data_IF_845404347704
#
_entry.id   IF_845404347704
#
_cell.length_a   1.000
_cell.length_b   1.000
_cell.length_c   1.000
_cell.angle_alpha   90.00
_cell.angle_beta   90.00
_cell.angle_gamma   90.00
#
_symmetry.space_group_name_H-M   'P 1'
#
loop_
_entity.id
_entity.type
_entity.pdbx_description
1 polymer ?
#
# COMPACT_ATOMS: atom_id res chain seq x y z
N UNK A 1 -43.14 37.48 3.79
CA UNK A 1 -43.03 36.10 3.70
C UNK A 1 -44.04 35.24 3.30
N UNK A 2 -43.48 34.13 1.71
CA UNK A 2 -44.24 33.79 1.08
C UNK A 2 -44.00 31.94 1.16
N UNK A 3 -44.14 31.23 1.44
CA UNK A 3 -44.16 29.70 1.18
C UNK A 3 -44.74 29.30 -0.14
N UNK A 4 -43.25 28.65 -0.62
CA UNK A 4 -43.83 27.99 -2.18
C UNK A 4 -44.41 26.67 -1.55
N UNK A 5 -45.27 26.43 -2.43
CA UNK A 5 -46.10 24.69 -2.11
C UNK A 5 -45.65 24.15 -2.71
N UNK A 6 -44.63 23.93 -3.90
CA UNK A 6 -43.80 23.53 -4.59
C UNK A 6 -42.89 22.42 -4.15
N UNK A 7 -42.69 21.83 -3.42
CA UNK A 7 -41.68 21.26 -2.80
C UNK A 7 -41.85 19.69 -3.02
N UNK A 8 -42.24 18.84 -3.33
CA UNK A 8 -42.74 17.33 -3.27
C UNK A 8 -41.18 16.47 -3.20
N UNK A 9 -41.86 15.91 -2.55
CA UNK A 9 -40.76 14.82 -2.23
C UNK A 9 -40.48 13.83 -3.21
N UNK A 10 -39.05 13.94 -3.94
CA UNK A 10 -38.37 12.92 -4.76
C UNK A 10 -38.53 11.56 -3.94
N UNK A 11 -39.35 10.86 -4.60
CA UNK A 11 -39.61 9.51 -4.09
C UNK A 11 -39.07 8.46 -5.13
N UNK A 12 -37.43 7.83 -4.79
CA UNK A 12 -37.18 6.54 -5.90
C UNK A 12 -37.87 5.59 -5.64
N UNK A 13 -38.65 5.27 -7.02
CA UNK A 13 -39.52 4.47 -6.99
C UNK A 13 -38.28 3.23 -7.39
N UNK A 14 -38.33 2.26 -6.21
CA UNK A 14 -38.33 0.80 -6.07
C UNK A 14 -38.10 -0.10 -7.90
N UNK A 15 -37.38 0.44 -8.64
CA UNK A 15 -37.16 -0.27 -9.84
C UNK A 15 -36.14 -1.78 -9.74
N UNK A 16 -37.09 -3.06 -10.29
CA UNK A 16 -36.43 -3.92 -9.77
C UNK A 16 -35.29 -4.43 -10.41
N UNK A 17 -34.21 -4.90 -9.18
CA UNK A 17 -32.92 -5.62 -10.27
C UNK A 17 -33.44 -6.59 -11.47
N UNK A 18 -33.16 -6.20 -12.38
CA UNK A 18 -32.45 -7.37 -13.17
C UNK A 18 -31.59 -8.49 -13.12
N UNK A 19 -31.39 -9.32 -12.89
CA UNK A 19 -30.26 -10.65 -13.25
C UNK A 19 -29.67 -10.69 -14.55
N UNK A 20 -28.38 -9.91 -14.52
CA UNK A 20 -27.71 -9.98 -15.88
C UNK A 20 -27.34 -11.23 -15.16
N UNK A 21 -27.52 -12.28 -16.84
CA UNK A 21 -26.19 -12.71 -17.72
C UNK A 21 -26.15 -12.22 -18.59
N UNK A 22 -24.91 -11.92 -19.48
CA UNK A 22 -24.18 -11.87 -20.59
C UNK A 22 -23.70 -10.91 -20.84
N UNK A 23 -21.91 -11.17 -21.18
CA UNK A 23 -21.03 -10.50 -21.54
C UNK A 23 -19.72 -11.22 -21.15
N UNK A 24 -19.40 -12.30 -21.91
CA UNK A 24 -17.77 -12.75 -22.26
C UNK A 24 -17.17 -11.67 -22.99
N UNK A 25 -16.63 -11.15 -22.22
CA UNK A 25 -15.54 -10.12 -23.33
C UNK A 25 -14.10 -11.47 -23.45
N UNK A 26 -14.34 -11.89 -24.73
CA UNK A 26 -12.92 -12.47 -25.41
C UNK A 26 -12.23 -11.54 -25.46
N UNK A 27 -11.13 -11.94 -24.96
CA UNK A 27 -9.98 -11.06 -25.28
C UNK A 27 -8.92 -12.11 -26.14
N UNK A 28 -8.74 -11.28 -27.63
CA UNK A 28 -8.35 -11.78 -28.27
C UNK A 28 -7.45 -10.74 -29.08
N UNK A 29 -5.77 -11.23 -28.83
CA UNK A 29 -4.72 -10.53 -29.77
C UNK A 29 -4.13 -9.63 -28.39
N UNK A 30 -2.74 -10.62 -27.93
CA UNK A 30 -1.97 -10.25 -28.86
C UNK A 30 -0.77 -9.49 -27.30
N UNK A 31 0.94 -9.99 -27.27
CA UNK A 31 1.42 -10.55 -28.03
C UNK A 31 2.38 -10.88 -26.62
N UNK A 32 3.40 -12.38 -27.00
CA UNK A 32 4.57 -12.77 -26.42
C UNK A 32 5.56 -11.65 -26.99
N UNK A 33 6.10 -11.00 -25.83
CA UNK A 33 7.68 -10.44 -26.09
C UNK A 33 8.69 -11.27 -25.53
N UNK A 34 8.97 -12.16 -26.04
CA UNK A 34 10.13 -12.57 -25.77
C UNK A 34 11.03 -11.83 -25.83
N UNK A 35 11.98 -11.75 -24.06
CA UNK A 35 13.17 -11.63 -23.74
C UNK A 35 14.66 -11.63 -24.28
N UNK A 36 14.37 -11.61 -25.79
CA UNK A 36 15.76 -11.76 -26.39
C UNK A 36 16.66 -11.06 -26.51
N UNK A 37 17.98 -11.41 -25.27
CA UNK A 37 19.13 -10.97 -25.03
C UNK A 37 19.63 -11.05 -26.94
N UNK A 38 20.09 -9.20 -26.88
CA UNK A 38 20.57 -9.41 -28.18
C UNK A 38 22.52 -8.88 -27.48
N UNK A 39 23.01 -9.72 -27.50
CA UNK A 39 24.38 -9.45 -27.38
C UNK A 39 25.14 -9.09 -28.58
N UNK A 40 25.41 -8.01 -28.77
CA UNK A 40 25.94 -7.61 -30.39
C UNK A 40 27.07 -6.87 -30.10
N UNK A 41 28.50 -7.70 -29.59
CA UNK A 41 29.67 -7.19 -29.98
C UNK A 41 29.68 -6.70 -31.81
N UNK A 42 29.95 -6.02 -31.87
CA UNK A 42 30.54 -5.14 -32.60
C UNK A 42 31.75 -4.60 -32.75
N UNK A 43 32.89 -5.18 -33.15
CA UNK A 43 34.48 -4.81 -33.36
C UNK A 43 34.72 -3.44 -34.14
N UNK A 44 35.58 -2.55 -33.47
CA UNK A 44 35.95 -1.91 -34.65
C UNK A 44 35.66 -0.66 -34.57
N UNK A 45 35.40 0.90 -33.70
CA UNK A 45 35.88 2.05 -34.33
C UNK A 45 37.11 3.04 -33.48
N UNK A 46 38.49 2.30 -33.81
CA UNK A 46 39.69 2.62 -33.16
C UNK A 46 40.03 4.11 -34.24
N UNK A 47 39.67 5.18 -33.33
CA UNK A 47 39.94 6.79 -33.97
C UNK A 47 39.95 8.06 -32.89
N UNK A 48 41.24 7.55 -32.28
CA UNK A 48 42.25 8.85 -32.09
C UNK A 48 41.62 10.24 -31.39
N UNK A 49 41.89 10.69 -30.39
CA UNK A 49 41.40 12.14 -29.83
C UNK A 49 42.69 12.61 -28.43
N UNK A 50 43.67 13.13 -28.00
CA UNK A 50 44.66 12.92 -27.50
C UNK A 50 44.81 12.59 -26.02
N UNK A 51 45.49 11.86 -25.36
CA UNK A 51 46.14 11.25 -23.92
C UNK A 51 46.60 12.39 -23.45
N UNK A 52 45.96 13.77 -22.69
CA UNK A 52 46.22 14.91 -21.95
C UNK A 52 46.09 13.97 -20.57
N UNK A 53 47.55 13.29 -20.24
CA UNK A 53 47.22 13.31 -19.04
C UNK A 53 49.19 12.32 -18.71
N UNK A 54 49.69 13.44 -18.29
CA UNK A 54 50.92 13.56 -17.74
C UNK A 54 51.76 11.89 -17.48
N UNK A 55 51.71 11.07 -18.50
CA UNK A 55 51.98 9.37 -18.58
C UNK A 55 53.21 9.35 -16.93
N UNK A 56 53.37 9.31 -15.90
CA UNK A 56 53.99 9.11 -14.74
C UNK A 56 54.75 7.40 -15.90
N UNK A 57 56.24 7.19 -15.23
CA UNK A 57 57.10 6.01 -15.55
C UNK A 57 56.43 5.16 -15.56
N UNK A 58 56.80 3.70 -16.43
CA UNK A 58 55.81 2.85 -16.38
C UNK A 58 56.82 2.04 -14.99
N UNK A 59 55.84 1.52 -13.82
CA UNK A 59 56.75 0.86 -12.98
C UNK A 59 55.96 1.31 -11.62
N UNK A 60 55.68 2.72 -11.35
CA UNK A 60 54.95 3.27 -10.64
C UNK A 60 53.74 3.24 -10.42
N UNK A 61 53.74 1.70 -9.67
CA UNK A 61 52.03 1.97 -8.97
C UNK A 61 51.78 2.85 -7.88
N UNK A 62 51.12 4.23 -7.71
CA UNK A 62 51.03 4.86 -6.86
C UNK A 62 50.50 4.28 -5.53
N UNK A 63 51.70 4.55 -4.24
CA UNK A 63 51.76 3.57 -3.11
C UNK A 63 50.34 3.78 -2.02
N UNK A 64 49.80 4.83 -2.84
CA UNK A 64 48.74 5.67 -2.25
C UNK A 64 47.30 4.72 -2.88
N UNK A 65 47.12 3.72 -3.47
CA UNK A 65 45.85 2.64 -3.15
C UNK A 65 45.80 1.65 -1.64
N UNK A 66 45.60 2.49 -1.02
CA UNK A 66 45.06 2.19 0.30
C UNK A 66 43.69 1.86 0.11
N UNK A 67 42.84 0.80 0.45
CA UNK A 67 41.45 0.19 0.24
C UNK A 67 40.47 0.98 1.20
N UNK A 68 41.19 2.07 1.98
CA UNK A 68 40.38 2.88 3.36
C UNK A 68 40.14 4.27 2.74
N UNK A 69 40.56 4.70 1.30
CA UNK A 69 40.16 6.05 1.14
C UNK A 69 40.07 6.66 -0.01
N UNK A 70 39.25 5.23 -0.69
CA UNK A 70 38.45 5.62 -2.07
C UNK A 70 37.23 6.53 -1.90
N UNK A 71 37.23 7.77 -1.84
CA UNK A 71 36.26 8.56 -1.70
C UNK A 71 35.47 8.47 -3.29
N UNK A 72 34.67 7.55 -3.32
CA UNK A 72 33.48 7.89 -4.13
C UNK A 72 32.97 8.37 -4.62
N UNK A 73 33.70 9.87 -5.32
CA UNK A 73 32.46 11.27 -5.47
C UNK A 73 31.18 10.61 -6.04
N UNK A 74 31.72 9.63 -6.60
CA UNK A 74 30.52 8.91 -7.70
C UNK A 74 29.69 8.12 -7.23
N UNK A 75 29.84 7.47 -5.94
CA UNK A 75 29.05 6.90 -4.63
C UNK A 75 27.78 7.59 -4.21
N UNK A 76 28.79 9.27 -3.95
CA UNK A 76 27.45 10.49 -3.05
C UNK A 76 26.59 10.49 -4.40
N UNK A 77 26.56 10.23 -5.72
CA UNK A 77 25.34 10.52 -6.60
C UNK A 77 25.22 8.98 -6.77
N UNK A 78 25.19 8.18 -6.18
CA UNK A 78 24.71 6.71 -6.86
C UNK A 78 23.08 6.36 -6.62
N UNK A 79 22.80 7.39 -5.65
CA UNK A 79 21.29 7.28 -4.77
C UNK A 79 20.33 8.79 -5.70
N UNK A 80 21.31 9.44 -6.64
CA UNK A 80 20.88 10.79 -7.49
C UNK A 80 20.55 10.65 -9.29
N UNK A 81 20.45 9.40 -9.11
CA UNK A 81 19.85 9.37 -10.96
C UNK A 81 18.79 10.03 -10.71
N UNK A 82 19.30 11.05 -11.37
CA UNK A 82 17.58 11.67 -11.50
C UNK A 82 16.99 12.64 -10.06
N UNK A 83 18.06 14.28 -10.28
CA UNK A 83 17.49 14.74 -8.97
C UNK A 83 16.21 15.11 -8.68
N UNK A 84 16.35 14.78 -7.39
CA UNK A 84 15.35 15.00 -6.24
C UNK A 84 14.28 15.71 -6.66
N UNK A 85 13.55 15.77 -5.99
CA UNK A 85 11.85 16.96 -5.93
C UNK A 85 12.67 17.97 -6.34
N UNK A 86 13.78 18.64 -5.12
CA UNK A 86 14.62 19.86 -5.52
C UNK A 86 14.75 20.42 -6.70
N UNK A 87 15.77 19.35 -7.55
CA UNK A 87 16.72 19.80 -8.22
C UNK A 87 15.03 19.98 -9.32
N UNK A 88 14.09 19.19 -9.73
CA UNK A 88 13.23 19.14 -10.74
C UNK A 88 12.49 20.55 -10.45
N UNK A 89 12.49 20.99 -9.11
CA UNK A 89 12.12 22.35 -8.90
C UNK A 89 12.84 23.53 -9.27
N UNK A 90 14.27 23.19 -9.13
CA UNK A 90 15.25 24.51 -9.17
C UNK A 90 15.05 24.17 -11.35
N UNK A 91 15.27 23.08 -11.51
CA UNK A 91 14.97 22.99 -13.29
C UNK A 91 14.05 23.88 -13.39
N UNK A 92 12.89 24.00 -12.63
CA UNK A 92 11.78 24.48 -13.27
C UNK A 92 11.66 26.09 -13.39
N UNK A 93 12.59 26.79 -11.85
CA UNK A 93 12.49 27.72 -11.77
C UNK A 93 13.35 28.60 -12.99
N UNK A 94 14.43 27.83 -13.06
CA UNK A 94 15.33 28.14 -14.36
C UNK A 94 14.53 27.82 -15.58
N UNK A 95 13.82 27.34 -15.93
CA UNK A 95 13.34 27.28 -17.07
C UNK A 95 12.02 28.43 -17.11
N UNK A 96 11.62 28.73 -16.46
CA UNK A 96 10.54 29.96 -16.44
C UNK A 96 11.64 31.25 -16.34
N UNK A 97 12.56 31.24 -15.81
CA UNK A 97 13.03 32.56 -15.42
C UNK A 97 13.50 32.76 -16.85
N UNK A 98 13.93 31.48 -17.60
CA UNK A 98 14.64 31.84 -18.77
C UNK A 98 13.44 32.25 -19.98
N UNK A 99 12.38 31.84 -19.63
CA UNK A 99 11.53 32.13 -20.62
C UNK A 99 10.59 33.26 -20.61
N UNK A 100 10.85 33.88 -19.15
CA UNK A 100 10.44 35.08 -18.32
C UNK A 100 11.21 36.18 -19.32
N UNK A 101 12.73 36.07 -19.21
CA UNK A 101 13.34 36.83 -19.75
C UNK A 101 13.49 36.79 -21.22
N UNK A 102 13.25 35.73 -21.86
CA UNK A 102 13.65 35.98 -23.16
C UNK A 102 12.28 36.72 -23.69
N UNK A 103 10.73 36.94 -23.34
CA UNK A 103 9.89 37.35 -23.15
C UNK A 103 9.64 38.88 -23.38
N UNK A 104 10.38 39.10 -22.31
CA UNK A 104 11.10 40.65 -22.06
C UNK A 104 11.99 41.11 -23.23
N UNK A 105 12.54 40.73 -23.53
CA UNK A 105 14.06 41.07 -24.44
C UNK A 105 13.50 40.89 -25.82
N UNK A 106 12.53 40.04 -26.48
CA UNK A 106 11.88 39.65 -28.09
C UNK A 106 11.74 40.94 -28.79
N UNK A 107 11.66 42.02 -27.66
CA UNK A 107 11.15 43.47 -28.38
C UNK A 107 12.92 43.50 -29.42
N UNK A 108 13.47 43.18 -28.69
CA UNK A 108 15.12 43.84 -28.84
C UNK A 108 15.63 43.40 -29.98
N UNK A 109 16.61 43.33 -31.03
CA UNK A 109 17.64 42.24 -32.13
C UNK A 109 18.53 41.77 -31.20
N UNK A 110 19.01 42.72 -30.36
CA UNK A 110 19.84 41.92 -29.10
C UNK A 110 19.39 40.35 -28.32
N UNK A 111 17.97 40.66 -28.24
CA UNK A 111 17.28 39.34 -27.16
C UNK A 111 16.13 38.35 -27.63
N UNK A 112 16.23 39.16 -29.47
CA UNK A 112 16.36 37.80 -30.41
C UNK A 112 17.57 37.07 -31.23
N UNK A 113 18.65 37.59 -30.77
CA UNK A 113 19.86 36.68 -30.76
C UNK A 113 20.21 36.21 -30.03
N UNK A 114 19.84 36.49 -28.30
CA UNK A 114 20.11 35.90 -27.36
C UNK A 114 19.16 34.18 -27.42
N UNK A 115 17.74 34.50 -27.39
CA UNK A 115 16.96 33.29 -27.67
C UNK A 115 17.68 32.56 -28.65
N UNK A 116 18.23 33.17 -29.76
CA UNK A 116 18.57 32.00 -31.02
C UNK A 116 19.71 31.43 -30.59
N UNK A 117 20.88 32.24 -30.16
CA UNK A 117 22.14 31.48 -29.20
C UNK A 117 21.74 30.25 -28.15
N UNK A 118 20.91 30.70 -27.59
CA UNK A 118 20.38 29.42 -26.46
C UNK A 118 19.79 27.97 -27.24
N UNK A 119 18.74 28.42 -27.96
CA UNK A 119 17.92 27.52 -28.76
C UNK A 119 18.76 26.76 -30.06
N UNK A 120 20.19 27.26 -30.49
CA UNK A 120 21.59 26.46 -31.00
C UNK A 120 22.21 25.84 -29.98
N UNK A 121 22.47 26.15 -28.82
CA UNK A 121 23.47 25.99 -27.85
C UNK A 121 22.32 24.23 -27.25
N UNK A 122 21.10 24.20 -26.92
CA UNK A 122 20.36 23.21 -26.94
C UNK A 122 20.17 22.55 -27.86
N UNK A 123 19.95 22.68 -28.85
CA UNK A 123 20.30 21.79 -30.46
C UNK A 123 21.29 21.33 -30.18
N UNK A 124 22.73 21.73 -30.23
CA UNK A 124 24.15 21.22 -30.36
C UNK A 124 23.91 20.22 -28.96
N UNK A 125 23.42 20.52 -27.56
CA UNK A 125 23.47 19.30 -26.69
C UNK A 125 22.67 18.17 -26.72
N UNK A 126 21.71 18.24 -27.63
CA UNK A 126 20.99 17.55 -28.26
C UNK A 126 21.84 16.88 -29.20
N UNK A 127 22.20 17.26 -29.93
CA UNK A 127 23.27 16.67 -31.25
C UNK A 127 24.16 15.95 -30.77
N UNK A 128 24.68 16.27 -29.61
CA UNK A 128 25.81 15.53 -28.78
C UNK A 128 25.42 14.50 -28.15
N UNK A 129 23.85 14.28 -27.95
CA UNK A 129 23.25 13.10 -27.24
C UNK A 129 22.99 13.32 -25.72
N UNK A 130 23.18 14.55 -25.34
CA UNK A 130 22.68 15.34 -23.98
C UNK A 130 21.35 15.08 -23.97
N UNK A 131 20.68 14.87 -22.65
CA UNK A 131 19.40 15.25 -22.44
C UNK A 131 19.51 16.91 -22.06
N UNK A 132 18.83 17.33 -22.77
CA UNK A 132 17.94 18.73 -22.23
C UNK A 132 16.82 18.80 -21.59
N UNK A 133 16.73 19.50 -20.40
CA UNK A 133 15.77 19.44 -19.78
C UNK A 133 14.90 20.96 -19.31
N UNK A 134 14.79 21.65 -20.13
CA UNK A 134 14.21 22.87 -20.51
C UNK A 134 12.75 23.16 -20.10
N UNK A 135 12.02 21.82 -20.83
CA UNK A 135 10.81 22.27 -20.65
C UNK A 135 10.06 22.81 -19.75
N UNK A 136 9.45 23.42 -19.35
CA UNK A 136 8.72 23.99 -18.05
C UNK A 136 7.16 23.45 -18.00
N UNK A 137 6.90 23.14 -18.52
CA UNK A 137 5.22 22.31 -18.76
C UNK A 137 5.39 20.68 -18.47
N UNK A 138 6.42 20.18 -19.01
CA UNK A 138 6.82 18.67 -18.95
C UNK A 138 7.45 18.41 -17.50
N UNK A 139 8.34 19.69 -16.66
CA UNK A 139 9.33 19.87 -15.72
C UNK A 139 7.90 20.15 -14.29
N UNK A 140 6.75 20.59 -14.53
CA UNK A 140 5.95 20.51 -14.03
C UNK A 140 4.85 19.81 -13.95
N UNK A 141 4.78 18.93 -14.82
CA UNK A 141 4.15 17.62 -15.05
C UNK A 141 5.03 16.69 -14.22
N UNK A 142 5.96 16.71 -14.25
CA UNK A 142 7.04 15.49 -13.66
C UNK A 142 6.43 15.77 -11.98
N UNK A 143 6.89 16.76 -11.43
CA UNK A 143 6.86 17.78 -10.09
C UNK A 143 5.28 17.04 -10.25
N UNK A 144 4.46 17.08 -10.39
CA UNK A 144 3.19 16.63 -10.35
C UNK A 144 2.69 15.33 -10.04
N UNK A 145 3.13 14.33 -11.16
CA UNK A 145 3.10 13.10 -11.16
C UNK A 145 3.87 12.61 -9.91
N UNK A 146 5.22 13.19 -9.27
CA UNK A 146 5.61 13.01 -8.36
C UNK A 146 4.96 13.12 -6.81
N UNK A 147 4.70 14.06 -6.48
CA UNK A 147 3.57 14.92 -5.84
C UNK A 147 2.16 13.87 -5.57
N UNK A 148 1.57 13.01 -6.64
CA UNK A 148 0.80 12.08 -6.68
C UNK A 148 1.30 11.05 -6.39
N UNK A 149 2.51 10.24 -6.57
CA UNK A 149 2.61 9.06 -5.93
C UNK A 149 3.59 8.95 -5.11
N UNK A 150 3.59 10.38 -4.20
CA UNK A 150 3.53 9.93 -2.90
C UNK A 150 2.33 10.45 -1.81
N UNK A 151 1.65 11.16 -2.43
CA UNK A 151 0.30 10.89 -1.67
C UNK A 151 -0.47 9.33 -1.79
N UNK A 152 -0.35 8.72 -2.81
CA UNK A 152 -0.64 7.47 -3.39
C UNK A 152 0.12 6.41 -1.92
N UNK A 153 1.42 6.54 -2.08
CA UNK A 153 1.97 5.94 -1.31
C UNK A 153 1.61 6.22 0.39
N UNK A 154 1.29 7.05 0.73
CA UNK A 154 1.15 7.98 1.96
C UNK A 154 -0.30 7.41 2.31
N UNK A 155 -1.53 7.35 1.32
CA UNK A 155 -2.69 6.62 1.58
C UNK A 155 -2.74 5.09 1.89
N UNK A 156 -1.84 4.30 1.04
CA UNK A 156 -1.19 2.86 1.05
C UNK A 156 -0.92 2.81 2.44
N UNK A 157 -0.17 3.59 3.10
CA UNK A 157 1.01 2.78 4.17
C UNK A 157 -0.16 3.68 5.02
N UNK A 158 -1.28 4.48 5.05
CA UNK A 158 -2.23 5.04 6.45
C UNK A 158 -3.62 3.51 6.49
N UNK A 159 -4.07 3.27 5.02
CA UNK A 159 -4.90 1.53 4.82
C UNK A 159 -4.16 0.92 5.56
N UNK A 160 -2.57 0.84 5.52
CA UNK A 160 -2.17 -0.58 5.80
C UNK A 160 -1.70 -0.62 7.50
N UNK A 161 -1.63 0.36 8.34
CA UNK A 161 -1.84 0.97 9.64
C UNK A 161 -3.51 0.90 9.94
N UNK A 162 -4.37 0.90 9.59
CA UNK A 162 -5.78 0.98 9.81
C UNK A 162 -6.04 -0.25 9.70
N UNK A 163 -5.59 -1.15 8.53
CA UNK A 163 -5.94 -2.24 8.78
C UNK A 163 -5.41 -3.40 9.96
N UNK A 164 -4.33 -2.70 10.58
CA UNK A 164 -3.84 -3.15 11.58
C UNK A 164 -4.54 -3.47 12.55
N UNK A 165 -4.45 -2.05 12.73
CA UNK A 165 -5.50 -1.29 14.33
C UNK A 165 -6.60 -2.15 14.16
N UNK A 166 -7.36 -1.96 13.14
CA UNK A 166 -8.89 -3.24 12.97
C UNK A 166 -8.82 -4.15 12.88
N UNK A 167 -7.89 -4.79 12.86
CA UNK A 167 -7.24 -6.73 12.85
C UNK A 167 -7.04 -6.81 14.51
N UNK A 168 -6.62 -5.93 15.17
CA UNK A 168 -6.50 -5.92 16.63
C UNK A 168 -7.54 -5.42 17.63
N UNK A 169 -8.12 -4.66 17.08
CA UNK A 169 -9.60 -4.37 17.56
C UNK A 169 -10.60 -5.78 17.65
N UNK A 170 -10.42 -5.99 16.48
CA UNK A 170 -11.74 -7.28 16.37
C UNK A 170 -11.44 -8.52 17.11
N UNK A 171 -9.41 -9.11 16.91
CA UNK A 171 -9.78 -10.02 17.86
C UNK A 171 -9.96 -9.46 19.30
N UNK A 172 -9.91 -8.08 19.94
CA UNK A 172 -9.96 -7.78 21.20
C UNK A 172 -11.58 -8.04 21.93
N UNK A 173 -12.10 -7.61 20.50
CA UNK A 173 -13.93 -7.93 20.69
C UNK A 173 -14.42 -9.18 20.67
N UNK A 174 -13.61 -10.15 19.71
CA UNK A 174 -13.89 -11.42 19.85
C UNK A 174 -13.20 -12.30 20.76
N UNK A 175 -12.39 -12.10 21.41
CA UNK A 175 -12.19 -12.47 23.09
C UNK A 175 -12.94 -12.21 24.24
N UNK A 176 -13.63 -10.58 23.90
CA UNK A 176 -14.60 -10.27 24.70
C UNK A 176 -15.67 -10.53 24.52
N UNK A 177 -16.10 -10.94 23.50
CA UNK A 177 -17.47 -11.38 23.47
C UNK A 177 -17.93 -13.10 23.32
N UNK A 178 -16.18 -13.50 23.57
CA UNK A 178 -16.29 -15.30 23.59
C UNK A 178 -16.54 -14.84 25.37
N UNK A 179 -15.75 -14.65 26.30
CA UNK A 179 -16.09 -14.46 27.84
C UNK A 179 -16.98 -13.76 28.32
N UNK A 180 -17.91 -13.14 27.62
CA UNK A 180 -19.03 -12.91 27.76
C UNK A 180 -20.28 -13.90 27.73
N UNK A 181 -19.99 -14.57 26.53
CA UNK A 181 -21.07 -15.59 26.09
C UNK A 181 -20.75 -16.97 26.82
N UNK A 182 -19.64 -17.27 27.38
CA UNK A 182 -19.24 -18.22 28.28
C UNK A 182 -20.14 -17.66 30.03
N UNK A 183 -19.79 -16.38 30.38
CA UNK A 183 -20.53 -16.16 31.20
C UNK A 183 -21.94 -16.02 32.04
N UNK A 184 -22.51 -15.93 30.46
CA UNK A 184 -23.90 -16.00 29.90
C UNK A 184 -24.66 -17.44 30.62
N UNK A 185 -23.60 -18.54 29.61
CA UNK A 185 -23.69 -20.05 29.59
C UNK A 185 -23.56 -20.31 31.63
N UNK A 186 -23.11 -19.79 31.28
CA UNK A 186 -22.88 -20.45 33.06
C UNK A 186 -23.66 -20.49 33.91
N UNK A 187 -23.96 -18.60 34.23
CA UNK A 187 -25.48 -17.99 34.45
C UNK A 187 -26.64 -18.53 34.06
N UNK A 188 -27.03 -19.06 33.13
CA UNK A 188 -27.87 -19.61 32.43
C UNK A 188 -27.82 -21.22 33.31
N UNK A 189 -26.94 -21.84 32.86
CA UNK A 189 -26.99 -23.37 33.51
C UNK A 189 -27.18 -23.12 35.34
N UNK A 190 -26.50 -21.96 36.15
CA UNK A 190 -26.66 -22.38 37.39
C UNK A 190 -28.81 -21.51 37.60
N UNK A 191 -29.09 -21.07 36.84
CA UNK A 191 -30.60 -20.46 36.88
C UNK A 191 -31.19 -21.97 36.29
N UNK A 192 -30.57 -22.59 35.51
CA UNK A 192 -31.42 -23.73 34.90
C UNK A 192 -31.68 -24.96 36.37
N UNK A 193 -30.42 -25.06 37.15
CA UNK A 193 -30.04 -26.27 38.06
C UNK A 193 -30.47 -25.76 39.36
N UNK A 194 -31.15 -24.49 39.15
CA UNK A 194 -32.01 -23.22 40.83
C UNK A 194 -33.22 -24.11 40.83
N UNK A 195 -34.13 -23.62 39.51
CA UNK A 195 -34.95 -24.14 39.05
C UNK A 195 -35.20 -25.58 39.05
N UNK A 196 -34.02 -26.37 39.37
CA UNK A 196 -34.41 -27.97 38.64
C UNK A 196 -34.45 -28.38 40.12
N UNK A 197 -33.91 -27.86 41.05
CA UNK A 197 -33.93 -27.78 42.49
C UNK A 197 -34.74 -27.24 43.05
N UNK A 198 -35.29 -26.53 42.94
CA UNK A 198 -37.14 -25.70 43.38
C UNK A 198 -38.47 -26.84 42.67
N UNK A 199 -37.96 -27.43 41.43
CA UNK A 199 -39.19 -28.55 41.11
C UNK A 199 -39.34 -29.57 41.99
N UNK A 200 -37.75 -30.32 42.55
CA UNK A 200 -37.62 -31.49 43.03
C UNK A 200 -38.35 -30.88 44.57
N UNK A 201 -37.95 -30.15 44.94
CA UNK A 201 -38.44 -29.84 46.30
C UNK A 201 -40.11 -29.80 46.34
N UNK A 202 -40.44 -28.98 45.53
CA UNK A 202 -42.30 -28.60 45.27
C UNK A 202 -42.83 -30.26 45.21
N UNK A 203 -42.59 -31.25 44.31
CA UNK A 203 -42.41 -32.54 43.84
C UNK A 203 -42.33 -33.25 45.50
N UNK A 204 -41.81 -33.10 46.08
CA UNK A 204 -41.09 -33.67 47.15
C UNK A 204 -42.11 -33.15 48.23
N UNK A 205 -42.89 -31.92 48.42
CA UNK A 205 -43.57 -31.44 49.29
C UNK A 205 -45.08 -31.94 49.18
N UNK A 206 -45.26 -31.93 47.72
CA UNK A 206 -46.61 -33.03 47.46
C UNK A 206 -46.97 -34.08 47.39
N UNK A 207 -45.41 -34.94 47.71
CA UNK A 207 -45.69 -36.61 48.11
C UNK A 207 -45.98 -36.56 49.49
N UNK A 208 -45.90 -36.12 50.37
CA UNK A 208 -45.74 -36.30 52.02
C UNK A 208 -47.02 -36.53 52.83
N UNK A 209 -48.34 -36.57 51.86
CA UNK A 209 -49.76 -36.50 52.22
C UNK A 209 -50.28 -38.03 52.14
N UNK A 210 -49.41 -38.68 51.08
CA UNK A 210 -50.22 -40.06 50.92
C UNK A 210 -49.12 -41.40 51.05
N UNK A 211 -48.68 -41.74 51.90
CA UNK A 211 -48.36 -43.59 51.90
C UNK A 211 -47.73 -43.58 53.28
N UNK A 212 -48.52 -43.97 53.96
CA UNK A 212 -48.92 -45.00 55.59
C UNK A 212 -48.81 -46.19 54.79
N UNK A 213 -47.77 -47.08 54.40
CA UNK A 213 -48.87 -48.44 54.08
C UNK A 213 -47.40 -49.12 53.83
N UNK A 214 -46.52 -50.18 54.88
CA UNK A 214 -46.45 -51.48 54.58
C UNK A 214 -44.61 -51.82 54.44
N UNK A 215 -44.06 -51.80 55.24
CA UNK A 215 -42.48 -52.03 55.44
C UNK A 215 -42.21 -53.60 54.58
N UNK A 216 -41.12 -53.68 53.96
CA UNK A 216 -40.58 -55.05 53.59
C UNK A 216 -39.97 -54.76 52.44
N UNK A 217 -38.54 -55.40 51.90
CA UNK A 217 -38.08 -55.92 50.93
C UNK A 217 -36.99 -54.83 50.95
N UNK A 218 -35.60 -54.91 51.16
CA UNK A 218 -34.63 -55.05 51.03
C UNK A 218 -34.18 -55.56 49.01
N UNK A 219 -33.38 -54.37 48.78
CA UNK A 219 -32.59 -54.35 47.38
C UNK A 219 -31.14 -53.64 47.18
N UNK A 220 -30.33 -53.91 47.96
CA UNK A 220 -28.76 -54.45 47.78
C UNK A 220 -28.71 -54.11 45.55
N UNK A 221 -28.69 -52.92 45.01
CA UNK A 221 -28.48 -52.92 43.53
C UNK A 221 -27.53 -51.71 43.35
N UNK A 222 -26.05 -52.44 42.76
CA UNK A 222 -24.93 -51.86 42.37
C UNK A 222 -25.37 -50.88 40.95
N UNK A 223 -25.39 -49.54 41.25
CA UNK A 223 -24.97 -48.72 39.82
C UNK A 223 -23.24 -48.08 39.78
N UNK A 224 -22.44 -48.64 39.32
CA UNK A 224 -20.80 -48.61 39.02
C UNK A 224 -21.16 -47.49 38.39
N UNK A 225 -19.92 -46.37 38.80
CA UNK A 225 -19.25 -44.87 38.15
C UNK A 225 -18.68 -45.68 36.89
N UNK A 226 -18.80 -44.91 36.07
CA UNK A 226 -17.52 -44.65 34.93
C UNK A 226 -16.59 -43.44 35.15
N UNK A 227 -15.59 -43.79 35.59
CA UNK A 227 -14.28 -43.16 35.67
C UNK A 227 -13.66 -43.63 35.20
N UNK A 228 -12.76 -42.83 34.09
CA UNK A 228 -12.04 -42.43 33.08
C UNK A 228 -12.05 -41.78 32.45
N UNK A 229 -11.54 -40.53 32.28
CA UNK A 229 -9.43 -40.66 32.31
C UNK A 229 -8.87 -41.40 31.70
N UNK A 230 -9.15 -41.18 30.35
CA UNK A 230 -8.18 -40.83 29.24
C UNK A 230 -8.19 -39.90 28.63
N UNK A 231 -6.89 -38.95 28.53
CA UNK A 231 -5.44 -39.38 28.10
C UNK A 231 -5.23 -39.72 26.87
N UNK A 232 -4.43 -38.16 26.32
CA UNK A 232 -3.50 -38.14 25.47
C UNK A 232 -3.30 -39.36 24.46
N UNK A 233 -3.53 -38.99 23.07
CA UNK A 233 -2.04 -38.77 22.58
C UNK A 233 -2.60 -38.00 21.14
#
# INVERSE_FOLDING_TARGET
>A
MRKDPRREPWNPIKGKQSPFPHGRRVFRGGENNTNSHRNRSDPRNDRSVPRSSAQAPPGHIPIDISFGNFDFQDMKNVGQRGGGMRELASLLRQARRKVAGHKQLLHSREGIQLRNRDLLSAAAQRAAGIKVKDDPQRLAKSIAKRKSKKRQSAKRWAKRVKHLEDSVENVVKDRSNAKNMHRMRREASKKEKAKRREAIKAVNKGSAVEKKGNASAEAKGARKRPSGRGGRK
#
